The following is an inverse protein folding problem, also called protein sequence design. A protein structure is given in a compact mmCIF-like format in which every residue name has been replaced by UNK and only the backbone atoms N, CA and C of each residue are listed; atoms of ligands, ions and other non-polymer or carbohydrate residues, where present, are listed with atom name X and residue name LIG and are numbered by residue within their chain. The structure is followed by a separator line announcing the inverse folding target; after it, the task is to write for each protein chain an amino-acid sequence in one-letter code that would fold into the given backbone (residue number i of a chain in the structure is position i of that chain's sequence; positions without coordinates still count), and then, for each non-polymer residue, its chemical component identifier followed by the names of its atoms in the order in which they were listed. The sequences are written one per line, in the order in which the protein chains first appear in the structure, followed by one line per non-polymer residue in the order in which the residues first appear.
data_IF_870438463141
#
_entry.id   IF_870438463141
#
_cell.length_a   1.000
_cell.length_b   1.000
_cell.length_c   1.000
_cell.angle_alpha   90.00
_cell.angle_beta   90.00
_cell.angle_gamma   90.00
#
_symmetry.space_group_name_H-M   'P 1'
#
loop_
_entity.id
_entity.type
_entity.pdbx_description
1 polymer ?
#
# COMPACT_ATOMS: atom_id res chain seq x y z
N UNK A 1 -7.91 9.51 1.44
CA UNK A 1 -8.53 8.59 2.64
C UNK A 1 -9.47 9.53 2.84
N UNK A 2 -9.26 10.85 3.61
CA UNK A 2 -10.49 11.56 4.03
C UNK A 2 -11.78 11.74 3.35
N UNK A 3 -11.26 12.06 2.17
CA UNK A 3 -12.50 12.20 1.30
C UNK A 3 -13.73 10.90 1.15
N UNK A 4 -13.19 10.03 1.78
CA UNK A 4 -13.73 8.39 1.21
C UNK A 4 -13.87 7.70 2.60
N UNK A 5 -13.96 8.26 3.70
CA UNK A 5 -13.96 7.90 5.22
C UNK A 5 -14.47 6.60 5.65
N UNK A 6 -15.77 6.47 4.68
CA UNK A 6 -16.63 4.86 4.89
C UNK A 6 -15.99 4.17 4.04
N UNK A 7 -15.10 4.08 2.93
CA UNK A 7 -14.38 2.73 2.72
C UNK A 7 -12.95 2.33 3.53
N UNK A 8 -12.68 3.39 4.21
CA UNK A 8 -11.65 3.08 4.99
C UNK A 8 -11.72 2.85 6.73
N UNK A 9 -12.51 3.89 7.36
CA UNK A 9 -13.04 3.61 8.25
C UNK A 9 -12.94 2.34 9.44
N UNK A 10 -13.91 1.57 8.68
CA UNK A 10 -14.38 0.05 9.05
C UNK A 10 -13.01 -0.95 8.92
N UNK A 11 -11.94 -0.54 8.49
CA UNK A 11 -10.60 -1.24 9.05
C UNK A 11 -9.94 -0.95 9.32
N UNK A 12 -9.82 0.39 10.24
CA UNK A 12 -8.73 0.63 10.91
C UNK A 12 -9.06 0.11 13.05
N UNK A 13 -8.17 0.09 13.36
CA UNK A 13 -8.42 -0.54 15.26
C UNK A 13 -7.66 0.14 15.69
N UNK A 14 -7.53 0.04 16.69
CA UNK A 14 -6.92 0.86 17.83
C UNK A 14 -5.86 -0.37 18.03
N UNK A 15 -4.91 -0.43 19.19
CA UNK A 15 -4.39 -1.81 19.67
C UNK A 15 -5.13 -2.81 20.60
N UNK A 16 -6.21 -2.29 20.90
CA UNK A 16 -7.07 -3.29 21.53
C UNK A 16 -7.70 -3.82 20.82
N UNK A 17 -7.90 -3.49 19.37
CA UNK A 17 -9.05 -4.40 18.25
C UNK A 17 -10.00 -3.68 18.77
N UNK A 18 -10.30 -2.16 18.73
CA UNK A 18 -11.69 -2.05 18.85
C UNK A 18 -11.46 -1.15 17.46
N UNK A 19 -13.12 -1.17 17.19
CA UNK A 19 -13.14 -0.01 15.66
C UNK A 19 -12.69 1.77 16.21
N UNK A 20 -12.00 2.19 15.34
CA UNK A 20 -11.70 3.82 15.45
C UNK A 20 -12.89 4.48 15.32
N UNK A 21 -12.35 6.04 16.24
CA UNK A 21 -13.66 6.78 15.95
C UNK A 21 -13.12 7.25 15.27
N UNK A 22 -14.61 8.72 14.37
CA UNK A 22 -13.88 9.46 13.47
C UNK A 22 -12.75 10.15 13.88
N UNK A 23 -12.42 10.57 15.28
CA UNK A 23 -11.21 11.63 15.48
C UNK A 23 -10.11 10.56 15.75
N UNK A 24 -10.32 9.51 16.32
CA UNK A 24 -8.70 9.17 15.95
C UNK A 24 -8.50 8.37 14.72
N UNK A 25 -9.47 8.56 13.67
CA UNK A 25 -9.32 8.37 11.69
C UNK A 25 -8.52 9.67 11.56
N UNK A 26 -9.28 10.97 11.57
CA UNK A 26 -8.84 11.60 11.25
C UNK A 26 -7.00 12.14 11.69
N UNK A 27 -7.27 11.86 13.12
CA UNK A 27 -5.29 11.73 13.77
C UNK A 27 -4.83 10.78 13.02
N UNK A 28 -5.28 10.19 12.71
CA UNK A 28 -4.67 8.79 11.93
C UNK A 28 -4.05 9.32 10.56
N UNK A 29 -4.86 9.61 9.84
CA UNK A 29 -4.83 10.43 8.61
C UNK A 29 -3.87 11.68 8.70
N UNK A 30 -3.82 12.35 10.11
CA UNK A 30 -2.54 13.73 10.18
C UNK A 30 -1.34 13.42 10.59
N UNK A 31 -1.30 11.68 11.03
CA UNK A 31 0.06 11.22 11.15
C UNK A 31 0.96 10.35 9.71
N UNK A 32 0.02 9.71 9.11
CA UNK A 32 0.20 8.90 7.63
C UNK A 32 0.46 10.56 7.02
N UNK A 33 0.01 11.92 7.17
CA UNK A 33 0.60 12.78 6.26
C UNK A 33 1.74 13.49 6.65
N UNK A 34 1.75 13.37 8.19
CA UNK A 34 2.98 14.38 8.56
C UNK A 34 4.30 13.78 9.25
N UNK A 35 4.07 12.38 9.54
CA UNK A 35 4.89 12.20 10.99
C UNK A 35 5.56 10.73 10.18
N UNK A 36 5.67 10.38 8.76
CA UNK A 36 6.29 9.87 8.46
C UNK A 36 5.79 8.06 8.56
N UNK A 37 5.00 8.12 9.14
CA UNK A 37 4.42 6.88 9.94
C UNK A 37 4.03 5.86 8.77
N UNK A 38 4.35 4.53 8.82
CA UNK A 38 4.99 3.42 7.77
C UNK A 38 3.29 3.22 6.93
N UNK A 39 3.09 3.13 6.01
CA UNK A 39 1.51 2.75 5.79
C UNK A 39 1.93 1.73 4.92
N UNK A 40 0.37 0.97 5.28
CA UNK A 40 -0.05 -0.55 4.13
C UNK A 40 -0.65 -0.73 3.31
N UNK A 41 -1.76 -1.54 3.31
CA UNK A 41 -2.65 -2.08 2.27
C UNK A 41 -3.63 -0.97 2.15
N UNK A 42 -3.91 0.33 3.00
CA UNK A 42 -4.98 0.86 3.04
C UNK A 42 -4.23 1.93 2.26
N UNK A 43 -3.37 2.53 2.86
CA UNK A 43 -3.14 3.80 2.26
C UNK A 43 -2.22 3.14 0.83
N UNK A 44 -2.26 1.95 0.69
CA UNK A 44 -1.91 1.72 -1.07
C UNK A 44 -3.15 1.81 -1.63
N UNK A 45 -4.33 1.22 -1.27
CA UNK A 45 -5.30 1.31 -2.03
C UNK A 45 -6.29 2.75 -2.10
N UNK A 46 -6.05 3.67 -0.95
CA UNK A 46 -5.47 5.14 -1.12
C UNK A 46 -5.65 5.71 -2.31
N UNK A 47 -3.84 5.62 -2.51
CA UNK A 47 -3.10 6.11 -3.77
C UNK A 47 -3.78 5.29 -4.65
N UNK A 48 -3.63 4.38 -5.34
CA UNK A 48 -4.46 3.61 -6.50
C UNK A 48 -5.70 4.15 -6.41
N UNK A 49 -7.05 4.28 -5.78
CA UNK A 49 -8.15 4.98 -6.03
C UNK A 49 -7.28 6.49 -6.82
N UNK A 50 -6.76 7.29 -6.33
CA UNK A 50 -6.62 8.57 -6.45
C UNK A 50 -5.47 8.81 -7.38
N UNK A 51 -4.97 8.30 -7.92
CA UNK A 51 -3.96 8.19 -9.09
C UNK A 51 -5.08 6.97 -10.64
N UNK A 52 -5.92 6.49 -9.60
CA UNK A 52 -6.82 5.78 -10.90
C UNK A 52 -5.33 4.41 -11.57
N UNK A 53 -4.89 4.32 -10.94
CA UNK A 53 -3.46 2.97 -11.18
C UNK A 53 -3.80 1.81 -10.48
N UNK A 54 -3.57 0.63 -11.13
CA UNK A 54 -3.37 -0.62 -10.40
C UNK A 54 -2.24 -1.00 -9.38
N UNK A 55 -1.92 -1.29 -8.18
CA UNK A 55 -0.72 -1.73 -7.41
C UNK A 55 -0.82 -2.96 -7.51
N UNK A 56 0.24 -3.58 -7.64
CA UNK A 56 0.79 -5.21 -7.22
C UNK A 56 1.71 -5.11 -6.57
N UNK A 57 1.43 -5.74 -5.29
CA UNK A 57 2.38 -5.99 -4.38
C UNK A 57 2.68 -7.33 -4.67
N UNK A 58 4.12 -7.94 -5.25
CA UNK A 58 4.46 -9.33 -4.86
C UNK A 58 5.17 -9.19 -3.55
N UNK A 59 4.96 -10.73 -2.94
CA UNK A 59 5.38 -10.97 -1.93
C UNK A 59 6.03 -12.34 -1.95
N UNK A 60 6.70 -12.76 -0.90
CA UNK A 60 7.10 -14.10 -0.68
C UNK A 60 6.21 -14.93 0.42
N UNK A 61 6.12 -16.31 -0.20
CA UNK A 61 5.31 -16.80 0.64
C UNK A 61 3.60 -17.29 0.17
N UNK A 62 2.97 -15.92 -0.36
CA UNK A 62 1.63 -16.35 -0.60
C UNK A 62 1.46 -15.40 -1.86
N UNK A 63 0.16 -15.57 -2.09
CA UNK A 63 -0.45 -14.83 -3.70
C UNK A 63 0.38 -13.11 -3.48
N UNK A 64 -0.01 -12.72 -4.88
CA UNK A 64 0.73 -11.29 -4.88
C UNK A 64 -0.64 -10.78 -4.79
N UNK A 65 -0.92 -9.20 -3.88
CA UNK A 65 -1.87 -8.45 -3.89
C UNK A 65 -2.44 -7.72 -4.69
N UNK A 66 -3.31 -7.66 -5.54
CA UNK A 66 -3.81 -6.75 -6.45
C UNK A 66 -4.78 -5.54 -5.94
N UNK A 67 -4.37 -4.54 -6.21
CA UNK A 67 -5.29 -3.47 -5.99
C UNK A 67 -5.46 -2.37 -6.82
N UNK A 68 -6.75 -1.95 -7.11
CA UNK A 68 -7.37 -1.43 -8.24
C UNK A 68 -7.53 -1.84 -9.41
N UNK A 69 -7.92 -2.93 -9.60
CA UNK A 69 -7.76 -3.87 -10.75
C UNK A 69 -9.23 -3.29 -11.42
N UNK A 70 -10.22 -2.81 -11.24
CA UNK A 70 -10.57 -1.56 -12.15
C UNK A 70 -10.62 -0.79 -13.21
N UNK A 71 -9.31 -0.63 -12.49
CA UNK A 71 -8.22 0.50 -13.38
C UNK A 71 -7.35 -0.27 -15.01
N UNK A 72 -7.33 0.62 -16.27
CA UNK A 72 -7.26 -0.63 -17.07
C UNK A 72 -5.84 0.27 -17.49
N UNK A 73 -4.92 0.72 -16.23
CA UNK A 73 -3.59 1.52 -16.65
C UNK A 73 -2.69 0.53 -16.25
N UNK A 74 -1.40 0.31 -16.62
CA UNK A 74 -0.68 -0.87 -16.30
C UNK A 74 0.17 -0.69 -14.64
N UNK A 75 0.29 -1.93 -14.07
CA UNK A 75 0.46 -1.53 -12.92
C UNK A 75 1.67 -0.84 -12.21
N UNK A 76 1.84 -0.52 -11.18
CA UNK A 76 2.48 -0.31 -10.69
C UNK A 76 3.08 -1.76 -9.65
N UNK A 77 4.43 -1.64 -9.94
CA UNK A 77 4.71 -2.82 -9.58
C UNK A 77 5.70 -2.81 -7.87
N UNK A 78 5.08 -3.10 -6.87
CA UNK A 78 5.87 -3.37 -5.30
C UNK A 78 6.68 -4.59 -5.20
N UNK A 79 7.78 -4.51 -4.70
CA UNK A 79 7.60 -5.70 -3.73
C UNK A 79 7.68 -5.67 -2.46
N UNK A 80 6.74 -6.51 -1.48
CA UNK A 80 7.00 -6.68 0.49
C UNK A 80 7.58 -7.44 0.77
N UNK A 81 8.99 -7.15 1.44
CA UNK A 81 9.88 -7.83 2.36
C UNK A 81 9.67 -7.83 3.54
N UNK A 82 9.12 -9.09 4.67
CA UNK A 82 8.90 -8.74 6.01
C UNK A 82 10.58 -8.87 6.89
N UNK A 83 11.54 -9.46 6.61
CA UNK A 83 12.69 -9.78 7.27
C UNK A 83 14.05 -9.75 6.72
N UNK A 84 14.03 -8.59 5.86
CA UNK A 84 15.70 -8.60 4.73
C UNK A 84 16.11 -7.55 6.17
N UNK A 85 17.59 -8.07 6.14
CA UNK A 85 18.58 -7.12 6.88
C UNK A 85 17.95 -6.49 7.98
N UNK A 86 16.83 -7.00 9.04
CA UNK A 86 17.20 -6.93 10.59
C UNK A 86 16.20 -5.36 10.38
N UNK A 87 15.79 -4.70 9.62
CA UNK A 87 15.01 -3.50 9.92
C UNK A 87 13.52 -3.47 9.63
N UNK A 88 12.68 -4.64 9.38
CA UNK A 88 11.70 -5.05 9.91
C UNK A 88 11.23 -5.48 8.03
N UNK A 89 9.28 -4.78 8.27
CA UNK A 89 8.43 -4.98 6.71
C UNK A 89 8.71 -3.70 6.40
N UNK A 90 8.78 -3.72 5.05
CA UNK A 90 9.03 -2.87 3.91
C UNK A 90 8.60 -2.85 2.40
N UNK A 91 8.50 -2.02 1.81
CA UNK A 91 7.65 -2.15 0.49
C UNK A 91 9.20 -1.61 -0.81
N UNK A 92 9.42 -1.93 -2.16
CA UNK A 92 10.24 -1.38 -2.48
C UNK A 92 9.76 -1.21 -4.12
N UNK A 93 9.82 -0.39 -4.97
CA UNK A 93 9.43 -0.43 -6.43
C UNK A 93 10.49 -1.25 -7.02
N UNK A 94 9.95 -2.04 -8.24
CA UNK A 94 10.37 -2.52 -8.83
C UNK A 94 10.10 -2.65 -10.53
N UNK A 95 10.91 -2.30 -11.57
CA UNK A 95 10.60 -2.45 -12.80
C UNK A 95 10.93 -4.37 -13.36
N UNK A 96 10.37 -4.54 -14.98
CA UNK A 96 10.47 -5.75 -15.29
C UNK A 96 11.97 -5.52 -15.77
N UNK A 97 12.42 -6.60 -15.56
CA UNK A 97 13.84 -7.16 -16.44
C UNK A 97 13.51 -6.76 -17.93
N UNK A 98 14.10 -5.74 -18.45
CA UNK A 98 14.26 -5.65 -19.77
C UNK A 98 15.96 -6.40 -20.34
N UNK A 99 15.76 -7.18 -21.10
CA UNK A 99 17.08 -7.97 -21.36
C UNK A 99 17.16 -7.25 -22.75
N UNK A 100 18.20 -6.43 -23.17
CA UNK A 100 19.00 -6.01 -24.04
C UNK A 100 19.85 -6.86 -24.89
N UNK A 101 19.24 -7.25 -25.76
CA UNK A 101 19.26 -8.37 -26.91
C UNK A 101 20.35 -7.76 -27.82
N UNK A 102 20.61 -6.33 -27.69
CA UNK A 102 22.20 -5.76 -28.88
C UNK A 102 23.40 -6.03 -27.97
N UNK A 103 23.96 -6.56 -27.16
CA UNK A 103 25.66 -7.27 -26.41
C UNK A 103 25.27 -9.16 -26.59
N UNK A 104 25.11 -9.73 -27.60
CA UNK A 104 25.70 -10.89 -28.05
C UNK A 104 26.15 -11.48 -29.73
#
# INVERSE_FOLDING_TARGET
MRLHAADFLPFLSTESGDPYTADEFESYCCEVEKSGVWGGQLELQAISNAFQTPIHVIQAGSSSVKLGEQYEQSPILLTYHRHELGLGEHYNSVMEMVENKEEL
#
